data_IF_355152282372
#
_entry.id   IF_355152282372
#
_cell.length_a   1.000
_cell.length_b   1.000
_cell.length_c   1.000
_cell.angle_alpha   90.00
_cell.angle_beta   90.00
_cell.angle_gamma   90.00
#
_symmetry.space_group_name_H-M   'P 1'
#
loop_
_entity.id
_entity.type
_entity.pdbx_description
1 polymer ?
#
# COMPACT_ATOMS: atom_id res chain seq x y z
N UNK A 1 -15.81 -9.95 12.49
CA UNK A 1 -13.94 -9.44 12.00
C UNK A 1 -13.53 -8.73 13.55
N UNK A 2 -12.31 -9.04 13.76
CA UNK A 2 -11.70 -8.11 15.01
C UNK A 2 -9.88 -7.83 14.53
N UNK A 3 -9.64 -7.83 13.26
CA UNK A 3 -8.37 -7.84 12.72
C UNK A 3 -8.54 -7.03 11.04
N UNK A 4 -7.37 -6.14 11.09
CA UNK A 4 -7.71 -4.92 9.89
C UNK A 4 -6.46 -4.99 9.60
N UNK A 5 -6.13 -5.89 8.02
CA UNK A 5 -4.92 -5.83 7.40
C UNK A 5 -4.46 -4.94 6.54
N UNK A 6 -4.31 -3.48 6.22
CA UNK A 6 -3.88 -1.96 5.24
C UNK A 6 -2.51 -2.17 4.65
N UNK A 7 -3.27 -1.97 2.91
CA UNK A 7 -2.24 -1.33 2.42
C UNK A 7 -1.38 -0.03 2.51
N UNK A 8 -0.36 0.17 2.38
CA UNK A 8 0.41 1.82 2.79
C UNK A 8 -0.05 2.45 1.62
N UNK A 9 0.66 2.60 0.46
CA UNK A 9 0.87 3.85 -0.58
C UNK A 9 -0.68 3.90 -1.26
N UNK A 10 -1.50 5.07 -0.93
CA UNK A 10 -2.93 5.05 -2.01
C UNK A 10 -3.85 4.94 -0.74
N UNK A 11 -3.22 4.42 0.53
CA UNK A 11 -4.43 3.51 1.07
C UNK A 11 -4.53 4.16 2.79
N UNK A 12 -3.53 4.33 3.26
CA UNK A 12 -3.29 5.45 4.44
C UNK A 12 -2.30 6.91 4.30
N UNK A 13 -1.25 6.30 3.52
CA UNK A 13 -0.56 7.39 3.41
C UNK A 13 -1.04 7.87 1.45
N UNK A 14 -0.46 9.27 1.24
CA UNK A 14 -0.29 9.67 0.59
C UNK A 14 1.03 10.07 -0.13
N UNK A 15 1.76 8.65 -0.92
CA UNK A 15 3.05 9.16 -0.94
C UNK A 15 3.86 9.00 -2.26
N UNK A 16 2.31 9.32 -3.37
CA UNK A 16 2.87 10.00 -4.61
C UNK A 16 3.48 11.00 -5.54
N UNK A 17 3.43 12.29 -4.92
CA UNK A 17 4.88 13.19 -4.99
C UNK A 17 6.46 12.71 -4.65
N UNK A 18 6.79 11.90 -3.33
CA UNK A 18 8.16 11.54 -3.02
C UNK A 18 8.52 10.24 -3.96
N UNK A 19 7.42 9.57 -4.68
CA UNK A 19 7.50 8.28 -5.49
C UNK A 19 8.14 9.40 -7.01
N UNK A 20 7.00 10.64 -7.09
CA UNK A 20 7.30 10.50 -8.25
C UNK A 20 8.90 11.53 -8.05
N UNK A 21 9.15 12.57 -6.98
CA UNK A 21 10.59 13.34 -6.66
C UNK A 21 11.28 12.18 -7.41
N UNK A 22 11.44 10.94 -6.35
CA UNK A 22 12.71 10.03 -6.49
C UNK A 22 12.93 9.27 -7.89
N UNK A 23 11.68 9.44 -8.89
CA UNK A 23 11.50 8.14 -10.39
C UNK A 23 11.91 9.40 -10.66
N UNK A 24 12.18 10.96 -10.89
CA UNK A 24 12.68 12.10 -11.63
C UNK A 24 13.68 12.16 -11.54
N UNK A 25 14.47 12.11 -9.92
CA UNK A 25 15.95 11.80 -9.67
C UNK A 25 16.85 10.95 -10.19
N UNK A 26 16.31 9.48 -10.68
CA UNK A 26 17.00 8.37 -11.07
C UNK A 26 16.80 8.91 -12.47
N UNK A 27 15.81 9.33 -13.31
CA UNK A 27 15.88 9.73 -14.70
C UNK A 27 16.99 10.67 -14.96
N UNK A 28 16.96 11.70 -14.40
CA UNK A 28 17.70 13.29 -14.21
C UNK A 28 19.19 12.29 -14.13
N UNK A 29 19.48 11.94 -13.60
CA UNK A 29 21.12 11.10 -13.46
C UNK A 29 21.61 10.07 -14.39
N UNK A 30 20.41 9.66 -15.53
CA UNK A 30 20.63 8.19 -16.19
C UNK A 30 20.51 9.22 -17.53
N UNK A 31 20.10 10.73 -17.44
CA UNK A 31 19.37 11.04 -18.93
C UNK A 31 18.07 10.93 -19.83
N UNK A 32 17.52 10.43 -18.97
CA UNK A 32 16.28 9.61 -19.13
C UNK A 32 15.14 10.40 -18.96
N UNK A 33 14.21 10.81 -20.15
CA UNK A 33 12.78 11.48 -19.76
C UNK A 33 12.32 11.75 -18.21
N UNK A 34 11.91 12.48 -17.56
CA UNK A 34 11.30 12.82 -16.42
C UNK A 34 9.36 12.60 -16.51
N UNK A 35 8.78 12.60 -15.45
CA UNK A 35 7.31 11.82 -15.54
C UNK A 35 6.45 12.67 -14.79
N UNK A 36 5.35 12.72 -15.39
CA UNK A 36 4.67 13.73 -14.68
C UNK A 36 3.80 12.99 -13.23
N UNK A 37 3.19 13.71 -12.33
CA UNK A 37 2.79 12.81 -11.09
C UNK A 37 1.99 11.82 -11.58
N UNK A 38 0.98 12.59 -12.68
CA UNK A 38 -0.38 11.67 -13.04
C UNK A 38 0.60 10.25 -13.63
N UNK A 39 1.19 10.42 -14.22
CA UNK A 39 1.95 8.96 -15.46
C UNK A 39 2.54 7.90 -13.83
N UNK A 40 3.24 8.36 -13.31
CA UNK A 40 3.61 7.83 -11.95
C UNK A 40 2.71 7.15 -11.04
N UNK A 41 1.55 8.06 -11.02
CA UNK A 41 0.20 7.20 -10.37
C UNK A 41 -0.07 5.91 -11.03
N UNK A 42 -0.17 6.16 -12.45
CA UNK A 42 -0.22 4.51 -13.24
C UNK A 42 0.53 3.49 -12.81
N UNK A 43 1.64 3.83 -12.93
CA UNK A 43 2.96 2.98 -12.92
C UNK A 43 3.42 2.27 -11.42
N UNK A 44 2.62 3.02 -10.25
CA UNK A 44 2.82 2.69 -8.94
C UNK A 44 1.57 1.27 -8.39
N UNK A 45 1.90 0.70 -7.32
CA UNK A 45 1.27 -0.80 -6.93
C UNK A 45 2.26 -2.30 -6.96
N UNK A 46 2.75 -2.18 -7.72
CA UNK A 46 3.58 -3.76 -8.16
C UNK A 46 5.31 -3.27 -7.72
N UNK A 47 5.79 -2.48 -6.49
CA UNK A 47 6.53 -2.15 -6.06
C UNK A 47 7.41 -1.13 -7.28
N UNK A 48 8.98 -0.82 -6.65
CA UNK A 48 9.54 -0.24 -6.76
C UNK A 48 10.27 -1.21 -8.24
N UNK A 49 10.88 -2.38 -8.16
CA UNK A 49 10.72 -2.68 -9.46
C UNK A 49 10.30 -2.49 -11.08
N UNK A 50 8.91 -2.84 -10.75
CA UNK A 50 7.98 -2.30 -11.64
C UNK A 50 7.62 -0.98 -12.18
N UNK A 51 7.72 -0.38 -10.33
CA UNK A 51 7.56 1.41 -11.23
C UNK A 51 8.65 1.68 -12.11
N UNK A 52 9.89 1.05 -11.69
CA UNK A 52 11.11 1.94 -12.56
C UNK A 52 11.40 1.24 -14.31
N UNK A 53 10.70 -0.68 -14.35
CA UNK A 53 10.37 -1.17 -15.31
C UNK A 53 9.64 -0.32 -16.48
N UNK A 54 8.68 0.48 -15.94
CA UNK A 54 7.38 1.78 -16.46
C UNK A 54 7.65 2.75 -16.43
N UNK A 55 8.99 3.26 -16.05
CA UNK A 55 9.50 4.80 -15.80
C UNK A 55 10.61 4.40 -16.93
N UNK A 56 11.52 3.39 -17.23
CA UNK A 56 12.82 3.52 -18.16
C UNK A 56 12.30 3.37 -19.28
N UNK A 57 12.64 3.99 -20.47
CA UNK A 57 12.70 3.58 -21.70
C UNK A 57 13.60 2.06 -21.94
N UNK A 58 12.34 1.40 -22.82
CA UNK A 58 13.12 -0.23 -23.06
C UNK A 58 12.83 -0.87 -21.67
N UNK A 59 12.40 -0.33 -20.59
CA UNK A 59 12.06 -1.18 -19.09
C UNK A 59 13.33 -1.86 -18.97
N UNK A 60 13.16 -3.10 -18.27
CA UNK A 60 14.20 -4.26 -17.99
C UNK A 60 15.34 -4.31 -19.11
N UNK A 61 14.90 -4.19 -20.31
CA UNK A 61 16.44 -4.53 -21.25
C UNK A 61 16.94 -3.45 -21.20
N UNK A 62 16.31 -2.14 -20.84
CA UNK A 62 17.74 -1.14 -20.70
C UNK A 62 18.82 -1.45 -19.55
N UNK A 63 19.91 -1.49 -20.30
CA UNK A 63 21.53 -1.69 -19.75
C UNK A 63 21.49 -1.03 -18.53
N UNK A 64 20.95 -0.05 -18.21
CA UNK A 64 21.07 0.70 -17.43
C UNK A 64 19.76 0.61 -16.00
N UNK A 65 18.91 -0.36 -16.35
CA UNK A 65 18.34 -0.76 -15.32
C UNK A 65 18.54 -0.90 -14.11
N UNK A 66 19.40 -1.56 -13.97
CA UNK A 66 19.86 -1.77 -12.52
C UNK A 66 20.12 -0.86 -11.74
N UNK A 67 21.07 0.10 -12.16
CA UNK A 67 21.88 1.41 -11.93
C UNK A 67 20.25 2.25 -11.41
N UNK A 68 19.74 2.56 -12.44
CA UNK A 68 18.61 3.30 -12.02
C UNK A 68 17.99 3.07 -11.24
N UNK A 69 17.68 1.90 -11.14
CA UNK A 69 16.62 0.81 -9.63
C UNK A 69 17.42 1.47 -8.51
N UNK A 70 18.94 1.14 -8.13
CA UNK A 70 20.23 1.44 -7.07
C UNK A 70 19.64 2.76 -7.20
N UNK A 71 19.59 3.95 -8.10
CA UNK A 71 19.85 5.30 -7.65
C UNK A 71 18.35 5.83 -7.11
N UNK A 72 17.55 5.21 -7.85
CA UNK A 72 15.95 5.60 -7.17
C UNK A 72 16.01 4.70 -5.87
N UNK A 73 16.30 3.70 -5.47
CA UNK A 73 16.39 3.55 -4.03
C UNK A 73 17.22 4.12 -3.03
N UNK A 74 18.29 4.55 -3.29
CA UNK A 74 19.16 4.95 -2.25
C UNK A 74 18.21 6.56 -1.92
N UNK A 75 17.67 7.76 -3.56
CA UNK A 75 17.27 8.73 -3.06
C UNK A 75 15.95 8.38 -2.38
N UNK A 76 14.74 7.45 -2.36
CA UNK A 76 14.16 7.43 -2.21
C UNK A 76 13.97 6.52 -0.58
N UNK A 77 15.17 5.95 0.22
CA UNK A 77 15.35 6.09 1.54
C UNK A 77 15.68 7.19 2.42
N UNK A 78 16.29 8.18 1.79
CA UNK A 78 16.59 9.17 2.22
C UNK A 78 15.00 10.50 2.41
N UNK A 79 13.98 10.89 1.28
CA UNK A 79 13.00 11.34 1.01
C UNK A 79 11.87 10.57 0.67
N UNK A 80 11.55 9.58 1.88
CA UNK A 80 10.46 8.92 1.35
C UNK A 80 9.10 9.85 2.29
N UNK A 81 9.59 10.54 3.26
CA UNK A 81 8.99 11.67 4.08
C UNK A 81 9.07 12.86 3.77
N UNK A 82 9.06 13.14 3.14
CA UNK A 82 9.80 14.70 2.22
C UNK A 82 8.42 15.40 2.17
N UNK A 83 7.47 14.89 1.41
CA UNK A 83 5.97 15.17 0.70
C UNK A 83 4.97 13.98 1.39
N UNK A 84 5.75 12.96 1.73
CA UNK A 84 4.59 11.89 2.39
C UNK A 84 3.68 12.74 3.60
N UNK A 85 2.32 12.20 3.96
CA UNK A 85 1.28 12.27 4.68
C UNK A 85 0.40 11.07 4.79
N UNK A 86 -0.06 11.10 6.09
CA UNK A 86 -1.86 10.69 5.98
C UNK A 86 -2.69 11.27 5.17
N UNK A 87 -3.44 10.70 4.24
CA UNK A 87 -4.77 10.84 4.05
C UNK A 87 -5.59 11.36 4.70
N UNK A 88 -6.38 12.51 4.87
CA UNK A 88 -7.31 13.28 5.69
C UNK A 88 -8.42 12.25 6.32
N UNK A 89 -8.63 11.97 7.92
CA UNK A 89 -9.54 11.39 8.25
C UNK A 89 -8.40 10.48 8.70
N UNK A 90 -7.54 9.54 8.11
CA UNK A 90 -6.80 8.27 7.82
C UNK A 90 -6.20 7.82 9.83
N UNK A 91 -5.62 9.07 10.50
CA UNK A 91 -5.35 8.88 11.62
C UNK A 91 -6.19 8.65 12.52
N UNK A 92 -7.40 9.48 12.73
CA UNK A 92 -8.93 9.49 13.70
C UNK A 92 -9.24 7.56 13.50
N UNK A 93 -9.14 7.41 12.04
CA UNK A 93 -9.93 6.35 11.56
C UNK A 93 -9.28 5.05 12.58
N UNK A 94 -7.95 5.37 12.33
CA UNK A 94 -7.19 4.00 13.30
C UNK A 94 -7.40 4.07 15.08
N UNK A 95 -7.06 5.66 15.49
CA UNK A 95 -7.36 5.58 16.62
C UNK A 95 -8.51 4.83 16.79
N UNK A 96 -9.87 4.84 16.44
CA UNK A 96 -11.09 4.79 16.37
C UNK A 96 -10.60 2.71 16.58
N UNK A 97 -10.29 2.67 15.69
CA UNK A 97 -10.33 0.97 15.36
C UNK A 97 -9.63 0.43 16.42
N UNK A 98 -8.13 0.90 16.72
CA UNK A 98 -7.58 1.09 18.08
C UNK A 98 -8.67 0.63 19.49
N UNK A 99 -9.04 1.97 19.34
CA UNK A 99 -9.99 2.05 20.57
C UNK A 99 -11.03 1.06 20.55
N UNK A 100 -11.43 0.14 19.74
CA UNK A 100 -12.77 -0.55 19.56
C UNK A 100 -12.03 -1.98 19.96
N UNK A 101 -11.02 -2.21 19.86
CA UNK A 101 -9.69 -3.16 20.52
C UNK A 101 -9.35 -3.99 18.78
N UNK A 102 -9.84 -3.12 17.99
CA UNK A 102 -8.93 -4.13 16.25
C UNK A 102 -7.90 -4.20 16.43
N UNK A 103 -6.98 -5.59 15.91
CA UNK A 103 -5.58 -5.68 15.66
C UNK A 103 -5.43 -5.26 14.08
N UNK A 104 -4.35 -4.45 13.83
CA UNK A 104 -4.26 -3.38 12.68
C UNK A 104 -2.85 -4.11 12.72
N UNK A 105 -2.77 -4.14 10.86
CA UNK A 105 -0.66 -4.50 10.38
C UNK A 105 -1.40 -4.16 9.26
N UNK A 106 -0.15 -3.52 8.62
CA UNK A 106 0.35 -3.03 7.10
C UNK A 106 1.11 -4.00 6.31
N UNK A 107 0.38 -3.85 5.65
CA UNK A 107 1.53 -5.06 4.22
C UNK A 107 1.52 -4.52 2.89
N UNK A 108 2.77 -4.06 2.28
CA UNK A 108 2.76 -3.22 1.25
C UNK A 108 4.53 -3.98 0.23
N UNK A 109 3.94 -3.70 -0.81
CA UNK A 109 4.69 -3.57 -1.92
C UNK A 109 6.15 -2.89 -2.02
N UNK A 110 6.53 -2.12 -1.05
CA UNK A 110 7.50 -0.94 -0.72
C UNK A 110 8.54 -1.89 0.32
N UNK A 111 9.41 -1.30 -0.18
CA UNK A 111 10.70 -2.38 0.49
C UNK A 111 10.50 -1.69 1.78
N UNK A 112 11.23 -3.13 3.52
CA UNK A 112 10.15 -3.38 4.53
C UNK A 112 11.14 -2.27 5.40
N UNK A 113 12.20 -1.75 4.69
CA UNK A 113 12.93 -0.29 5.48
C UNK A 113 11.92 0.94 5.54
N UNK A 114 11.61 1.38 4.18
CA UNK A 114 10.63 2.26 3.93
C UNK A 114 9.68 1.79 4.66
N UNK A 115 8.46 1.68 4.92
CA UNK A 115 7.54 0.66 5.54
C UNK A 115 7.78 0.71 6.79
N UNK A 116 8.69 0.29 7.97
CA UNK A 116 8.60 0.33 8.91
C UNK A 116 9.28 1.49 9.02
N UNK A 117 9.87 2.80 8.24
CA UNK A 117 10.43 3.76 8.96
C UNK A 117 8.66 5.17 8.60
N UNK A 118 8.12 4.48 8.10
CA UNK A 118 7.02 5.65 7.74
C UNK A 118 5.71 4.70 8.56
N UNK A 119 5.58 3.81 9.24
CA UNK A 119 4.80 3.32 9.97
C UNK A 119 5.22 3.90 11.28
N UNK A 120 6.30 3.78 11.73
CA UNK A 120 6.56 3.95 13.17
C UNK A 120 6.40 5.96 13.10
N UNK A 121 6.76 6.19 12.22
CA UNK A 121 6.48 7.58 12.00
C UNK A 121 4.93 7.90 12.10
N UNK A 122 4.07 7.73 11.69
CA UNK A 122 2.86 8.25 11.37
C UNK A 122 2.18 7.57 12.47
N UNK A 123 1.86 6.32 12.05
CA UNK A 123 1.27 4.79 12.86
C UNK A 123 1.87 4.54 13.94
N UNK A 124 2.75 4.32 14.66
CA UNK A 124 3.37 3.74 15.49
C UNK A 124 2.29 3.59 16.94
N UNK A 125 1.81 4.58 16.92
CA UNK A 125 0.96 4.55 18.40
C UNK A 125 0.05 3.70 18.28
N UNK A 126 -0.92 3.27 16.52
CA UNK A 126 -1.55 2.21 16.58
C UNK A 126 -1.32 0.72 16.16
N UNK A 127 -0.37 0.89 15.34
CA UNK A 127 0.39 -0.43 14.43
C UNK A 127 1.25 -0.74 15.04
N UNK A 128 1.71 -1.86 15.28
CA UNK A 128 2.81 -2.84 15.54
C UNK A 128 2.71 -3.72 14.74
N UNK A 129 2.50 -4.29 13.64
CA UNK A 129 2.71 -4.89 12.84
C UNK A 129 3.06 -4.52 11.28
N UNK A 130 4.11 -4.19 10.81
CA UNK A 130 4.29 -3.65 9.19
C UNK A 130 5.00 -4.32 8.78
N UNK A 131 4.51 -5.26 7.68
CA UNK A 131 5.20 -5.89 6.94
C UNK A 131 5.72 -5.29 4.98
N UNK A 132 6.88 -5.28 4.65
CA UNK A 132 7.54 -4.62 3.36
C UNK A 132 8.11 -6.10 2.41
N UNK A 133 8.42 -5.34 1.37
CA UNK A 133 8.91 -6.54 1.01
C UNK A 133 10.29 -6.52 1.36
N UNK A 134 10.81 -7.99 1.15
CA UNK A 134 12.07 -8.51 1.48
C UNK A 134 12.40 -9.57 0.93
N UNK A 135 13.09 -10.36 0.65
CA UNK A 135 14.04 -11.67 0.09
C UNK A 135 13.13 -12.65 1.13
N UNK A 136 12.42 -12.71 2.08
CA UNK A 136 11.97 -13.75 2.90
C UNK A 136 10.13 -13.40 2.72
N UNK A 137 9.55 -12.57 2.08
CA UNK A 137 8.05 -12.65 1.77
C UNK A 137 7.98 -12.45 0.02
N UNK A 138 7.38 -13.57 -0.13
CA UNK A 138 7.00 -12.70 -1.42
C UNK A 138 6.11 -11.60 -1.70
N UNK A 139 6.15 -10.83 -2.92
CA UNK A 139 5.66 -9.45 -3.14
C UNK A 139 3.71 -9.80 -3.23
N UNK A 140 2.97 -8.93 -2.98
CA UNK A 140 1.46 -8.74 -3.22
C UNK A 140 1.69 -8.71 -4.79
N UNK A 141 1.03 -9.82 -5.58
CA UNK A 141 -0.46 -9.96 -4.93
C UNK A 141 -0.59 -11.57 -4.27
N UNK A 142 0.62 -11.89 -3.79
CA UNK A 142 1.02 -13.51 -3.51
C UNK A 142 0.34 -12.99 -1.95
N UNK A 143 -0.23 -14.18 -1.22
CA UNK A 143 -0.66 -13.75 0.44
C UNK A 143 0.25 -13.77 1.39
N UNK A 144 1.43 -13.96 0.80
CA UNK A 144 2.78 -14.06 1.98
C UNK A 144 2.82 -12.86 2.59
N UNK A 145 2.54 -12.01 2.88
CA UNK A 145 3.10 -10.66 3.60
C UNK A 145 1.64 -10.39 4.43
N UNK A 146 0.44 -10.87 3.92
CA UNK A 146 -0.89 -10.93 4.79
C UNK A 146 -0.67 -12.33 6.11
N UNK A 147 -0.32 -13.37 5.59
CA UNK A 147 -0.08 -14.90 6.43
C UNK A 147 1.15 -14.17 7.15
N UNK A 148 2.16 -13.41 7.08
CA UNK A 148 3.48 -12.99 8.18
C UNK A 148 2.41 -12.10 9.02
N UNK A 149 1.70 -10.90 8.66
CA UNK A 149 1.38 -10.16 9.21
C UNK A 149 -0.08 -10.96 10.33
N UNK A 150 -0.52 -11.35 10.38
CA UNK A 150 -1.18 -12.51 11.01
C UNK A 150 -0.75 -12.95 12.05
N UNK A 151 0.14 -14.09 11.66
CA UNK A 151 1.26 -14.75 12.42
C UNK A 151 1.83 -13.93 13.44
N UNK A 152 2.40 -12.62 13.18
CA UNK A 152 3.30 -11.55 14.11
C UNK A 152 1.84 -11.08 14.98
N UNK A 153 1.07 -10.78 14.37
CA UNK A 153 -0.16 -10.30 15.74
C UNK A 153 -1.04 -11.39 16.50
N UNK A 154 -0.53 -12.82 16.15
CA UNK A 154 -1.46 -13.36 17.00
C UNK A 154 -2.71 -14.18 16.29
N UNK A 155 -3.01 -13.32 15.49
CA UNK A 155 -4.82 -13.67 14.43
C UNK A 155 -4.75 -14.59 13.86
N UNK A 156 -5.65 -15.48 13.92
CA UNK A 156 -6.08 -15.99 12.57
C UNK A 156 -6.85 -15.32 11.19
N UNK A 157 -6.98 -15.63 9.73
CA UNK A 157 -7.54 -15.49 9.10
C UNK A 157 -8.99 -15.36 9.21
N UNK A 158 -9.43 -15.80 10.21
CA UNK A 158 -10.98 -16.10 9.80
C UNK A 158 -11.90 -14.38 10.37
N UNK A 159 -11.36 -14.01 10.94
CA UNK A 159 -11.63 -12.66 11.32
C UNK A 159 -11.14 -11.38 11.39
N UNK A 160 -10.30 -11.47 9.66
CA UNK A 160 -9.57 -10.78 9.75
C UNK A 160 -10.06 -10.15 7.84
N UNK A 161 -9.59 -9.06 7.53
CA UNK A 161 -10.28 -7.96 6.16
C UNK A 161 -9.09 -7.53 5.75
N UNK A 162 -8.92 -7.16 4.65
CA UNK A 162 -7.79 -6.09 3.86
C UNK A 162 -8.58 -4.88 3.37
N UNK A 163 -7.73 -4.17 3.65
CA UNK A 163 -8.26 -2.62 3.32
C UNK A 163 -6.99 -2.47 1.90
N UNK A 164 -7.50 -1.83 0.77
CA UNK A 164 -6.67 -0.95 0.07
C UNK A 164 -7.27 -0.25 -1.09
N UNK A 165 -6.40 0.11 -2.01
CA UNK A 165 -6.51 0.99 -3.05
C UNK A 165 -6.75 0.91 -4.51
N UNK A 166 -5.84 -0.65 -4.91
CA UNK A 166 -5.47 -1.28 -6.19
C UNK A 166 -6.45 -2.93 -6.13
N UNK A 167 -6.05 -2.61 -7.81
CA UNK A 167 -6.30 -3.92 -8.28
C UNK A 167 -5.24 -5.38 -7.65
N UNK A 168 -4.00 -4.85 -6.85
CA UNK A 168 -3.47 -5.10 -6.21
C UNK A 168 -3.67 -5.86 -5.32
N UNK A 169 -4.63 -5.23 -4.31
CA UNK A 169 -4.94 -5.25 -3.02
C UNK A 169 -6.23 -6.50 -2.93
N UNK A 170 -7.19 -5.80 -4.21
CA UNK A 170 -8.25 -7.14 -4.70
C UNK A 170 -7.60 -8.53 -4.80
N UNK A 171 -6.79 -8.98 -5.81
CA UNK A 171 -6.03 -9.87 -5.44
C UNK A 171 -5.25 -10.58 -4.57
N UNK A 172 -4.40 -10.15 -3.59
CA UNK A 172 -4.04 -10.30 -2.39
C UNK A 172 -5.12 -10.76 -1.51
N UNK A 173 -5.91 -9.85 -1.12
CA UNK A 173 -7.28 -10.20 -0.31
C UNK A 173 -7.48 -11.42 -0.78
N UNK A 174 -7.93 -11.43 -2.31
CA UNK A 174 -8.60 -12.89 -2.66
C UNK A 174 -7.74 -14.36 -2.60
N UNK A 175 -6.05 -13.81 -2.78
CA UNK A 175 -5.36 -14.79 -2.40
C UNK A 175 -5.11 -15.40 -1.07
N UNK A 176 -5.18 -14.29 0.11
CA UNK A 176 -5.27 -14.99 1.15
C UNK A 176 -6.88 -15.29 1.82
N UNK A 177 -7.66 -15.52 0.86
CA UNK A 177 -8.83 -15.91 1.34
C UNK A 177 -9.76 -14.77 2.40
N UNK A 178 -9.55 -13.52 2.41
CA UNK A 178 -10.07 -12.21 2.39
C UNK A 178 -10.84 -11.79 2.53
N UNK A 179 -12.05 -10.84 2.66
CA UNK A 179 -12.78 -10.18 2.14
C UNK A 179 -12.08 -8.76 2.39
N UNK A 180 -11.79 -7.96 0.90
CA UNK A 180 -10.90 -6.85 0.76
C UNK A 180 -12.80 -5.28 0.63
N UNK A 181 -12.03 -4.44 1.40
CA UNK A 181 -12.77 -3.22 1.51
C UNK A 181 -11.80 -2.63 0.59
N UNK A 182 -12.17 -2.01 -0.78
CA UNK A 182 -11.26 -1.58 -1.81
C UNK A 182 -11.57 0.85 -1.26
N UNK A 183 -10.36 1.50 -0.96
CA UNK A 183 -11.23 3.20 -1.49
C UNK A 183 -10.41 3.96 -2.12
N UNK A 184 -11.32 4.72 -2.25
CA UNK A 184 -11.78 5.51 -3.45
C UNK A 184 -10.85 6.57 -3.71
N UNK A 185 -10.42 7.19 -2.42
CA UNK A 185 -9.31 7.84 -2.48
C UNK A 185 -7.62 7.76 -2.78
N UNK A 186 -7.33 6.99 -2.89
CA UNK A 186 -6.13 6.20 -3.19
C UNK A 186 -5.68 6.78 -4.74
N UNK A 187 -4.97 5.42 -5.07
CA UNK A 187 -4.34 5.99 -6.70
C UNK A 187 -5.15 5.18 -7.68
N UNK A 188 -6.34 4.42 -7.58
CA UNK A 188 -6.80 3.87 -8.26
C UNK A 188 -8.65 4.72 -8.41
N UNK A 189 -9.32 4.79 -9.37
CA UNK A 189 -10.27 5.75 -9.60
C UNK A 189 -11.50 4.66 -9.26
N UNK A 190 -12.30 4.47 -8.38
CA UNK A 190 -13.55 3.95 -8.14
C UNK A 190 -14.34 2.92 -9.26
N UNK A 191 -14.02 3.70 -10.69
CA UNK A 191 -14.48 3.05 -11.96
C UNK A 191 -13.69 2.05 -11.73
N UNK A 192 -12.41 2.15 -11.83
CA UNK A 192 -11.08 1.26 -12.23
C UNK A 192 -11.36 -0.24 -11.22
N UNK A 193 -11.66 -0.21 -9.69
CA UNK A 193 -11.28 -0.83 -8.82
C UNK A 193 -13.04 -1.42 -9.30
N UNK A 194 -13.97 -1.25 -9.38
CA UNK A 194 -14.97 -1.86 -9.99
C UNK A 194 -15.01 -2.79 -11.32
N UNK A 195 -14.02 -2.05 -11.73
CA UNK A 195 -14.10 -3.54 -13.05
C UNK A 195 -12.94 -4.10 -12.35
N UNK A 196 -11.99 -4.13 -11.76
CA UNK A 196 -11.29 -4.94 -11.00
C UNK A 196 -12.06 -6.19 -10.07
N UNK A 197 -13.39 -5.92 -9.76
CA UNK A 197 -14.34 -6.84 -9.03
C UNK A 197 -14.80 -6.16 -7.77
N UNK A 198 -14.29 -5.14 -7.23
CA UNK A 198 -14.85 -4.64 -5.85
C UNK A 198 -16.18 -4.71 -5.59
N UNK A 199 -16.93 -4.97 -4.86
CA UNK A 199 -17.59 -5.48 -4.30
C UNK A 199 -18.68 -3.47 -3.74
N UNK A 200 -19.92 -3.08 -4.68
CA UNK A 200 -19.98 -1.80 -4.38
C UNK A 200 -20.28 -2.21 -2.49
N UNK A 201 -21.07 -3.18 -1.91
CA UNK A 201 -21.00 -2.55 -0.59
C UNK A 201 -19.75 -2.68 0.69
N UNK A 202 -18.27 -2.98 -0.43
CA UNK A 202 -17.44 -2.71 -0.11
C UNK A 202 -16.24 -1.72 -0.23
N UNK A 203 -16.69 -0.71 -1.09
CA UNK A 203 -16.37 0.63 -1.71
C UNK A 203 -16.97 1.63 -0.41
N UNK A 204 -15.70 2.44 -0.20
CA UNK A 204 -15.75 3.29 0.85
C UNK A 204 -15.43 4.65 0.20
N UNK A 205 -15.69 5.63 0.63
CA UNK A 205 -14.88 7.18 0.08
C UNK A 205 -14.00 7.89 1.06
N UNK A 206 -14.24 7.51 2.47
CA UNK A 206 -14.02 8.11 3.37
C UNK A 206 -13.50 7.44 4.45
N UNK A 207 -12.17 7.62 5.37
CA UNK A 207 -11.86 6.65 6.43
C UNK A 207 -12.88 6.64 7.07
N UNK A 208 -13.96 7.30 7.79
CA UNK A 208 -14.70 7.52 8.70
C UNK A 208 -15.76 6.22 8.19
N UNK A 209 -16.31 5.62 7.02
CA UNK A 209 -16.48 4.90 6.57
C UNK A 209 -16.17 3.58 7.15
N UNK A 210 -15.45 3.76 7.74
CA UNK A 210 -14.21 1.63 7.47
C UNK A 210 -15.19 0.98 8.92
N UNK A 211 -15.24 1.89 10.20
CA UNK A 211 -15.86 1.38 11.36
C UNK A 211 -17.00 0.90 11.24
N UNK A 212 -17.88 1.73 10.98
CA UNK A 212 -19.35 1.45 10.77
C UNK A 212 -19.73 0.08 9.87
N UNK A 213 -18.84 0.13 8.32
CA UNK A 213 -18.59 -1.18 7.96
C UNK A 213 -18.19 -2.54 8.33
N UNK A 214 -16.96 -2.18 9.10
CA UNK A 214 -16.90 -3.30 10.11
C UNK A 214 -18.31 -3.90 10.87
N UNK A 215 -18.68 -2.89 11.44
CA UNK A 215 -19.37 -3.25 12.54
C UNK A 215 -21.00 -4.22 11.99
N UNK A 216 -21.03 -3.19 10.92
CA UNK A 216 -21.77 -4.51 9.69
C UNK A 216 -21.42 -5.51 9.34
N UNK A 217 -20.78 -6.20 8.74
CA UNK A 217 -19.60 -7.46 8.56
C UNK A 217 -19.96 -7.81 9.83
N UNK A 218 -19.58 -7.78 10.79
CA UNK A 218 -19.13 -8.65 11.94
C UNK A 218 -21.02 -9.36 12.57
N UNK A 219 -21.75 -8.67 11.78
CA UNK A 219 -23.54 -8.82 12.29
C UNK A 219 -23.85 -10.22 11.25
N UNK A 220 -23.15 -10.06 10.05
CA UNK A 220 -23.55 -10.87 9.23
C UNK A 220 -23.08 -12.18 8.84
N UNK A 221 -21.93 -12.40 9.87
CA UNK A 221 -21.15 -13.80 10.07
C UNK A 221 -22.21 -14.47 11.25
#
# INVERSE_FOLDING_TARGET
MDTVIFDLDGTLLDTLEDLTDSVNYAMEQFGFPVHTIAEIRTFVGNGAPKLLERSIPQGVENPAYEAVLAAFKAHYAEHCEDKTRPYEGVTEMLAELKGQGYHLAIVSNKFDGAVKKLCKKYFGEFISVSIGESAEVKRKPAPDTVYRALRELGCDGSRAVYVGDSEVDIQTAKNASLPCISVTWGFRSEEKLRSEGAPENRLIRTPQALAPLLARLRTEE
#
